data_IF_560356427994
#
_entry.id   IF_560356427994
#
_cell.length_a   1.000
_cell.length_b   1.000
_cell.length_c   1.000
_cell.angle_alpha   90.00
_cell.angle_beta   90.00
_cell.angle_gamma   90.00
#
_symmetry.space_group_name_H-M   'P 1'
#
loop_
_entity.id
_entity.type
_entity.pdbx_description
1 polymer ?
#
# COMPACT_ATOMS: atom_id res chain seq x y z
N UNK A 1 -8.01 -2.20 -41.88
CA UNK A 1 -6.80 -1.97 -41.16
C UNK A 1 -6.94 -2.42 -39.83
N UNK A 2 -7.39 -3.92 -39.83
CA UNK A 2 -8.15 -4.17 -38.02
C UNK A 2 -6.98 -3.61 -36.85
N UNK A 3 -5.90 -4.08 -37.03
CA UNK A 3 -5.08 -3.87 -36.05
C UNK A 3 -4.96 -5.41 -34.79
N UNK A 4 -5.51 -6.24 -35.57
CA UNK A 4 -6.10 -6.95 -34.00
C UNK A 4 -4.38 -7.59 -33.03
N UNK A 5 -4.84 -7.84 -31.90
CA UNK A 5 -3.83 -7.80 -31.29
C UNK A 5 -2.90 -6.56 -31.02
N UNK A 6 -3.41 -5.20 -31.00
CA UNK A 6 -3.19 -4.15 -30.60
C UNK A 6 -3.23 -4.22 -28.97
N UNK A 7 -4.10 -4.74 -28.42
CA UNK A 7 -3.63 -5.32 -27.24
C UNK A 7 -4.32 -6.54 -26.97
N UNK A 8 -3.91 -7.51 -25.84
CA UNK A 8 -3.85 -8.72 -25.28
C UNK A 8 -3.93 -8.91 -24.27
N UNK A 9 -4.91 -10.07 -23.56
CA UNK A 9 -5.15 -10.51 -22.44
C UNK A 9 -5.26 -11.93 -22.52
N UNK A 10 -4.42 -12.89 -21.88
CA UNK A 10 -4.72 -14.26 -22.10
C UNK A 10 -6.47 -14.52 -20.89
N UNK A 11 -6.38 -15.35 -21.21
CA UNK A 11 -7.46 -16.46 -20.09
C UNK A 11 -7.14 -17.21 -20.03
N UNK A 12 -7.92 -18.15 -19.40
CA UNK A 12 -8.51 -19.85 -19.09
C UNK A 12 -8.67 -20.46 -20.35
N UNK A 13 -9.07 -20.25 -21.38
CA UNK A 13 -10.00 -20.61 -22.70
C UNK A 13 -9.25 -20.18 -23.79
N UNK A 14 -8.38 -19.24 -23.68
CA UNK A 14 -7.67 -18.69 -24.73
C UNK A 14 -6.82 -17.70 -24.61
N UNK A 15 -6.98 -16.35 -25.79
CA UNK A 15 -6.45 -15.28 -25.69
C UNK A 15 -7.65 -13.98 -26.02
N UNK A 16 -8.25 -13.14 -25.61
CA UNK A 16 -8.63 -11.78 -26.20
C UNK A 16 -7.29 -11.00 -26.77
N UNK A 17 -7.91 -10.60 -27.78
CA UNK A 17 -7.03 -9.87 -28.54
C UNK A 17 -8.72 -8.20 -29.13
N UNK A 18 -7.45 -6.73 -28.62
CA UNK A 18 -7.96 -6.06 -29.29
C UNK A 18 -7.58 -5.59 -30.92
N UNK A 19 -8.60 -4.91 -31.76
CA UNK A 19 -8.64 -4.80 -33.04
C UNK A 19 -9.07 -3.30 -33.02
N UNK A 20 -7.97 -2.02 -33.18
CA UNK A 20 -8.73 -1.03 -33.14
C UNK A 20 -9.38 -0.25 -34.15
N UNK A 21 -8.52 -0.70 -34.99
CA UNK A 21 -8.89 -0.73 -36.88
C UNK A 21 -9.36 -0.71 -37.57
N UNK A 22 -10.73 -1.86 -36.89
CA UNK A 22 -11.59 -2.69 -37.34
C UNK A 22 -13.07 -1.54 -37.15
N UNK A 23 -13.59 -1.62 -38.33
CA UNK A 23 -15.44 -0.95 -39.35
C UNK A 23 -14.99 0.55 -38.74
N UNK A 24 -13.85 1.08 -39.46
CA UNK A 24 -13.51 2.50 -39.64
C UNK A 24 -13.39 2.85 -38.57
N UNK A 25 -12.06 2.60 -37.91
CA UNK A 25 -11.76 2.68 -36.55
C UNK A 25 -12.38 2.80 -35.21
N UNK A 26 -13.80 2.35 -35.30
CA UNK A 26 -14.80 2.25 -34.50
C UNK A 26 -13.76 1.14 -32.92
N UNK A 27 -13.25 -0.03 -34.10
CA UNK A 27 -12.51 -0.74 -32.69
C UNK A 27 -13.31 -2.06 -32.64
N UNK A 28 -12.68 -3.11 -32.47
CA UNK A 28 -13.40 -4.39 -32.02
C UNK A 28 -12.79 -5.27 -31.22
N UNK A 29 -13.18 -5.88 -30.44
CA UNK A 29 -12.42 -7.43 -29.89
C UNK A 29 -12.89 -8.82 -30.44
N UNK A 30 -11.83 -9.57 -30.31
CA UNK A 30 -12.09 -11.10 -30.70
C UNK A 30 -11.21 -11.66 -29.95
N UNK A 31 -11.19 -13.16 -29.49
CA UNK A 31 -11.01 -13.99 -29.09
C UNK A 31 -10.65 -14.95 -29.75
N UNK A 32 -9.20 -15.69 -29.07
CA UNK A 32 -8.93 -16.71 -29.60
C UNK A 32 -9.12 -17.84 -28.87
N UNK A 33 -9.58 -18.90 -29.21
CA UNK A 33 -9.63 -20.22 -27.88
C UNK A 33 -9.26 -21.49 -28.75
N UNK A 34 -8.64 -22.70 -27.64
CA UNK A 34 -8.76 -23.73 -28.23
C UNK A 34 -9.75 -24.42 -29.24
N UNK A 35 -11.11 -24.37 -29.15
CA UNK A 35 -12.04 -24.38 -29.83
C UNK A 35 -12.29 -23.94 -31.04
N UNK A 36 -11.49 -22.47 -31.37
CA UNK A 36 -11.43 -21.76 -32.71
C UNK A 36 -11.80 -20.04 -32.22
N UNK A 37 -12.13 -19.11 -33.22
CA UNK A 37 -11.99 -17.92 -33.32
C UNK A 37 -13.55 -17.42 -33.09
N UNK A 38 -13.43 -16.74 -31.87
CA UNK A 38 -14.57 -15.74 -31.52
C UNK A 38 -14.60 -14.59 -32.23
N UNK A 39 -15.23 -14.62 -33.45
CA UNK A 39 -15.27 -13.35 -34.04
C UNK A 39 -16.57 -12.09 -33.45
N UNK A 40 -17.09 -11.76 -32.77
CA UNK A 40 -18.09 -10.50 -32.85
C UNK A 40 -18.68 -10.32 -34.22
N UNK A 41 -19.71 -10.13 -34.24
CA UNK A 41 -20.22 -8.85 -35.45
C UNK A 41 -20.28 -7.30 -34.93
N UNK A 42 -20.39 -6.85 -35.97
CA UNK A 42 -20.60 -5.47 -35.80
C UNK A 42 -21.63 -5.11 -34.94
N UNK A 43 -23.27 -5.76 -35.34
CA UNK A 43 -24.54 -5.28 -34.89
C UNK A 43 -24.66 -5.57 -33.39
N UNK A 44 -22.91 -6.09 -32.61
CA UNK A 44 -23.43 -6.29 -30.90
C UNK A 44 -22.91 -5.15 -30.45
N UNK A 45 -22.01 -4.64 -31.19
CA UNK A 45 -21.81 -2.81 -30.76
C UNK A 45 -22.32 -1.52 -30.88
N UNK A 46 -23.25 -2.34 -31.96
CA UNK A 46 -24.34 -0.74 -32.63
C UNK A 46 -24.71 0.28 -31.43
N UNK A 47 -25.34 -0.18 -30.46
CA UNK A 47 -25.84 0.23 -29.07
C UNK A 47 -24.95 1.24 -28.69
N UNK A 48 -24.08 0.92 -28.42
CA UNK A 48 -22.78 1.56 -27.36
C UNK A 48 -21.65 2.40 -28.66
N UNK A 49 -21.48 2.09 -29.89
CA UNK A 49 -21.06 2.82 -30.51
C UNK A 49 -21.88 2.53 -31.72
N UNK A 50 -22.76 3.97 -31.55
CA UNK A 50 -23.89 3.91 -32.92
C UNK A 50 -23.47 4.82 -33.88
N UNK A 51 -23.78 4.33 -35.07
CA UNK A 51 -23.27 4.88 -36.79
C UNK A 51 -22.78 6.61 -36.70
N UNK A 52 -23.73 7.56 -36.05
CA UNK A 52 -23.41 9.28 -36.24
C UNK A 52 -21.97 9.33 -35.68
N UNK A 53 -21.48 8.74 -34.60
CA UNK A 53 -20.69 8.45 -34.37
C UNK A 53 -19.24 7.69 -34.55
N UNK A 54 -19.20 6.82 -35.95
CA UNK A 54 -18.42 6.42 -36.97
C UNK A 54 -16.99 7.03 -37.26
N UNK A 55 -17.02 8.20 -37.54
CA UNK A 55 -16.09 9.19 -38.00
C UNK A 55 -15.06 9.59 -36.84
N UNK A 56 -15.03 9.36 -35.61
CA UNK A 56 -14.65 9.89 -34.32
C UNK A 56 -13.40 8.61 -34.29
N UNK A 57 -13.50 7.94 -34.85
CA UNK A 57 -12.33 6.62 -34.57
C UNK A 57 -12.41 6.28 -32.74
N UNK A 58 -13.46 5.50 -32.26
CA UNK A 58 -13.49 5.38 -30.92
C UNK A 58 -12.33 4.35 -30.16
N UNK A 59 -11.64 3.60 -31.26
CA UNK A 59 -10.59 2.89 -30.97
C UNK A 59 -10.72 2.23 -29.77
N UNK A 60 -11.53 1.02 -30.03
CA UNK A 60 -12.25 -0.17 -29.07
C UNK A 60 -11.44 -1.08 -29.52
N UNK A 61 -11.13 -1.69 -28.10
CA UNK A 61 -9.70 -2.50 -27.85
C UNK A 61 -8.38 -2.20 -27.64
N UNK A 62 -8.48 -0.71 -27.59
CA UNK A 62 -7.21 0.09 -27.62
C UNK A 62 -6.61 -0.69 -26.48
N UNK A 63 -7.20 -1.06 -25.42
CA UNK A 63 -7.17 -1.84 -23.73
C UNK A 63 -8.04 -3.26 -23.94
N UNK A 64 -7.60 -4.73 -23.41
CA UNK A 64 -8.32 -5.18 -23.13
C UNK A 64 -8.19 -6.00 -21.46
N UNK A 65 -9.29 -6.32 -20.76
CA UNK A 65 -8.96 -7.19 -19.51
C UNK A 65 -9.96 -8.27 -19.25
N UNK A 66 -10.11 -8.78 -18.01
CA UNK A 66 -10.56 -10.12 -17.61
C UNK A 66 -11.37 -9.14 -16.17
N UNK A 67 -12.30 -9.48 -15.62
CA UNK A 67 -12.40 -9.54 -14.77
C UNK A 67 -13.54 -10.66 -13.63
N UNK A 68 -13.54 -10.86 -12.50
CA UNK A 68 -14.03 -12.36 -12.07
C UNK A 68 -15.63 -11.63 -11.32
N UNK A 69 -16.42 -11.87 -11.75
CA UNK A 69 -17.66 -11.66 -10.36
C UNK A 69 -17.98 -12.53 -9.39
N UNK A 70 -18.81 -11.99 -8.49
CA UNK A 70 -18.77 -12.62 -7.18
C UNK A 70 -19.72 -14.19 -7.42
N UNK A 71 -20.32 -14.34 -8.97
CA UNK A 71 -20.92 -15.41 -9.23
C UNK A 71 -19.96 -16.60 -9.72
N UNK A 72 -18.50 -16.09 -9.49
CA UNK A 72 -17.68 -17.00 -10.42
C UNK A 72 -18.29 -16.79 -11.92
N UNK A 73 -18.04 -15.91 -12.62
CA UNK A 73 -18.91 -15.76 -14.04
C UNK A 73 -17.30 -14.74 -14.69
N UNK A 74 -16.57 -15.24 -15.73
CA UNK A 74 -15.83 -14.25 -16.29
C UNK A 74 -16.46 -13.13 -17.32
N UNK A 75 -16.31 -11.70 -17.44
CA UNK A 75 -16.47 -11.13 -17.75
C UNK A 75 -15.18 -10.44 -18.53
N UNK A 76 -15.83 -9.35 -19.64
CA UNK A 76 -14.01 -9.14 -20.51
C UNK A 76 -14.58 -7.58 -20.45
N UNK A 77 -12.99 -6.94 -20.31
CA UNK A 77 -13.30 -5.12 -20.44
C UNK A 77 -12.37 -4.93 -21.62
N UNK A 78 -13.21 -3.79 -22.24
CA UNK A 78 -12.39 -2.86 -23.24
C UNK A 78 -12.38 -1.73 -23.31
N UNK A 79 -11.10 -0.79 -23.39
CA UNK A 79 -11.12 0.36 -23.86
C UNK A 79 -11.26 1.10 -25.23
N UNK A 80 -12.05 1.89 -25.52
CA UNK A 80 -12.07 3.26 -26.72
C UNK A 80 -12.00 4.81 -26.25
N UNK A 81 -10.78 5.01 -25.82
CA UNK A 81 -9.91 5.88 -25.44
C UNK A 81 -10.37 7.00 -26.34
N UNK A 82 -11.38 6.83 -26.94
CA UNK A 82 -10.98 8.18 -28.39
C UNK A 82 -12.36 8.45 -28.84
N UNK A 83 -13.38 7.03 -27.75
CA UNK A 83 -14.79 7.39 -28.15
C UNK A 83 -15.27 8.63 -27.47
N UNK A 84 -15.96 9.21 -28.71
CA UNK A 84 -16.97 10.64 -28.21
C UNK A 84 -15.86 11.58 -27.59
N UNK A 85 -14.29 11.87 -28.02
CA UNK A 85 -13.68 12.45 -27.77
C UNK A 85 -13.19 12.50 -26.04
N UNK A 86 -13.70 11.87 -25.46
CA UNK A 86 -13.56 11.58 -23.97
C UNK A 86 -13.20 10.29 -23.26
N UNK A 87 -13.25 9.14 -24.21
CA UNK A 87 -13.55 7.90 -23.49
C UNK A 87 -14.49 7.26 -23.13
N UNK A 88 -14.48 6.02 -23.55
CA UNK A 88 -15.95 4.28 -22.93
C UNK A 88 -14.68 3.19 -22.68
N UNK A 89 -15.14 2.78 -21.63
CA UNK A 89 -14.72 1.77 -20.97
C UNK A 89 -16.01 1.06 -21.57
N UNK A 90 -16.15 -0.95 -22.19
CA UNK A 90 -17.49 -1.47 -21.78
C UNK A 90 -16.87 -2.70 -20.89
N UNK A 91 -17.80 -3.62 -20.55
CA UNK A 91 -18.03 -4.35 -19.63
C UNK A 91 -18.73 -5.90 -20.62
N UNK A 92 -18.36 -6.79 -20.83
CA UNK A 92 -19.23 -7.52 -21.77
C UNK A 92 -19.04 -8.79 -21.62
N UNK A 93 -19.84 -10.00 -21.99
CA UNK A 93 -19.76 -11.22 -22.55
C UNK A 93 -19.42 -12.02 -23.26
N UNK A 94 -18.65 -12.63 -23.73
CA UNK A 94 -18.98 -13.46 -25.21
C UNK A 94 -19.45 -14.38 -25.02
N UNK A 95 -20.62 -15.20 -25.94
CA UNK A 95 -21.08 -16.25 -25.78
C UNK A 95 -21.37 -16.88 -26.99
N UNK A 96 -20.91 -18.40 -27.71
CA UNK A 96 -20.86 -18.86 -28.71
C UNK A 96 -19.93 -18.43 -29.99
N UNK A 97 -19.81 -18.56 -30.96
CA UNK A 97 -19.06 -17.75 -31.95
C UNK A 97 -19.04 -16.39 -32.69
N UNK A 98 -20.51 -15.69 -32.42
CA UNK A 98 -20.53 -14.86 -33.08
C UNK A 98 -21.28 -13.43 -31.64
N UNK A 99 -21.43 -13.38 -30.63
CA UNK A 99 -22.29 -13.22 -29.80
C UNK A 99 -21.99 -12.31 -28.51
N UNK A 100 -21.60 -11.23 -28.72
CA UNK A 100 -21.05 -10.35 -27.65
C UNK A 100 -22.31 -9.77 -27.33
N UNK A 101 -22.47 -9.51 -25.70
CA UNK A 101 -23.11 -8.87 -25.00
C UNK A 101 -22.48 -7.77 -24.35
N UNK A 102 -22.90 -6.35 -24.23
CA UNK A 102 -22.42 -5.69 -23.30
C UNK A 102 -23.08 -5.19 -22.22
N UNK A 103 -22.65 -5.56 -20.96
CA UNK A 103 -23.63 -5.69 -19.69
C UNK A 103 -23.40 -4.03 -18.88
N UNK A 104 -22.21 -3.52 -19.20
CA UNK A 104 -22.29 -2.16 -18.80
C UNK A 104 -21.33 -1.04 -20.22
N UNK A 105 -21.81 0.23 -19.56
CA UNK A 105 -20.41 1.12 -20.51
C UNK A 105 -20.18 2.25 -18.92
N UNK A 106 -19.04 2.69 -19.66
CA UNK A 106 -18.60 3.63 -18.35
C UNK A 106 -17.88 4.76 -19.82
N UNK A 107 -18.41 6.19 -19.42
CA UNK A 107 -17.73 7.21 -20.49
C UNK A 107 -16.87 8.15 -19.63
N UNK A 108 -15.94 8.70 -20.18
CA UNK A 108 -14.94 9.89 -19.22
C UNK A 108 -15.52 10.87 -19.72
N UNK A 109 -15.24 11.96 -18.91
CA UNK A 109 -16.09 13.20 -18.68
C UNK A 109 -15.01 13.85 -19.40
N UNK A 110 -14.13 14.47 -19.57
CA UNK A 110 -13.17 15.19 -19.89
C UNK A 110 -12.60 14.78 -21.59
N UNK A 111 -12.58 15.67 -22.42
CA UNK A 111 -12.39 15.62 -24.38
C UNK A 111 -11.11 15.59 -23.58
N UNK A 112 -10.35 15.10 -24.29
CA UNK A 112 -9.27 14.64 -24.48
C UNK A 112 -8.33 13.74 -23.62
N UNK A 113 -9.27 13.12 -22.22
CA UNK A 113 -8.47 12.59 -20.94
C UNK A 113 -8.23 11.10 -21.43
N UNK A 114 -8.51 10.75 -22.73
CA UNK A 114 -8.18 9.40 -23.14
C UNK A 114 -8.56 8.09 -22.45
N UNK A 115 -9.66 8.33 -21.34
CA UNK A 115 -10.25 7.89 -20.48
C UNK A 115 -10.63 5.77 -21.04
N UNK A 116 -10.04 5.06 -20.36
CA UNK A 116 -10.15 3.63 -20.94
C UNK A 116 -8.83 3.55 -21.60
N UNK A 117 -7.45 4.33 -21.65
CA UNK A 117 -6.32 3.77 -22.49
C UNK A 117 -5.32 3.06 -21.87
N UNK A 118 -5.59 2.67 -20.47
CA UNK A 118 -5.22 1.56 -19.49
C UNK A 118 -6.24 1.14 -18.36
N UNK A 119 -6.77 -0.32 -18.14
CA UNK A 119 -7.53 -0.31 -17.38
C UNK A 119 -7.17 -2.02 -16.18
N UNK A 120 -6.78 -1.60 -15.36
CA UNK A 120 -6.25 -2.99 -14.42
C UNK A 120 -7.58 -3.43 -13.79
N UNK A 121 -7.65 -4.59 -13.15
CA UNK A 121 -8.73 -5.64 -12.37
C UNK A 121 -7.72 -6.34 -11.48
N UNK A 122 -8.16 -5.63 -10.18
CA UNK A 122 -7.50 -6.25 -9.13
C UNK A 122 -8.91 -6.35 -7.61
N UNK A 123 -8.28 -8.15 -7.80
CA UNK A 123 -8.66 -8.85 -6.57
C UNK A 123 -7.92 -8.61 -5.49
N UNK A 124 -8.54 -7.43 -4.01
CA UNK A 124 -7.79 -6.96 -3.42
C UNK A 124 -7.47 -8.02 -2.12
N UNK A 125 -8.83 -8.54 -1.59
CA UNK A 125 -8.59 -9.38 -0.49
C UNK A 125 -8.42 -10.52 -0.77
N UNK A 126 -7.90 -11.26 -2.07
CA UNK A 126 -7.46 -12.38 -2.91
C UNK A 126 -8.12 -13.45 -2.47
N UNK A 127 -9.80 -12.99 -2.71
CA UNK A 127 -11.00 -14.47 -2.84
C UNK A 127 -11.51 -14.74 -3.90
N UNK A 128 -10.45 -14.28 -5.00
CA UNK A 128 -10.52 -14.67 -6.52
C UNK A 128 -11.55 -14.02 -7.25
N UNK A 129 -12.42 -13.14 -6.45
CA UNK A 129 -13.50 -12.19 -6.82
C UNK A 129 -12.48 -10.55 -7.38
N UNK A 130 -12.64 -10.39 -8.30
CA UNK A 130 -12.20 -8.48 -9.21
C UNK A 130 -13.19 -7.38 -8.23
N UNK A 131 -12.38 -7.19 -6.89
CA UNK A 131 -12.97 -6.26 -6.15
C UNK A 131 -13.15 -4.74 -7.01
N UNK A 132 -11.93 -4.42 -7.44
CA UNK A 132 -11.59 -3.15 -7.86
C UNK A 132 -11.37 -2.95 -9.73
N UNK A 133 -12.05 -2.25 -10.39
CA UNK A 133 -11.41 -1.98 -12.13
C UNK A 133 -10.86 -0.92 -11.82
N UNK A 134 -9.95 -0.24 -12.11
CA UNK A 134 -9.02 0.79 -12.49
C UNK A 134 -9.46 1.04 -13.83
N UNK A 135 -9.23 2.44 -14.22
CA UNK A 135 -9.21 3.07 -15.84
C UNK A 135 -8.67 3.95 -15.64
N UNK A 136 -7.46 3.84 -16.27
CA UNK A 136 -6.63 5.10 -16.57
C UNK A 136 -7.40 5.85 -17.57
N UNK A 137 -6.83 7.63 -17.38
CA UNK A 137 -6.81 8.81 -18.09
C UNK A 137 -5.69 9.36 -17.83
N UNK A 138 -4.42 9.10 -18.78
CA UNK A 138 -3.48 9.61 -18.22
C UNK A 138 -2.78 11.30 -19.06
N UNK A 139 -4.53 11.38 -20.20
CA UNK A 139 -4.42 12.89 -20.76
C UNK A 139 -5.22 13.48 -19.89
N UNK A 140 -5.95 13.21 -18.63
CA UNK A 140 -6.81 14.23 -18.08
C UNK A 140 -5.76 14.93 -17.53
N UNK A 141 -6.30 16.16 -17.63
CA UNK A 141 -5.88 17.73 -17.48
C UNK A 141 -6.64 18.48 -16.15
N UNK A 142 -6.14 19.12 -15.24
CA UNK A 142 -6.56 19.54 -14.56
C UNK A 142 -5.71 20.85 -14.11
N UNK A 143 -5.91 21.96 -13.72
CA UNK A 143 -5.15 23.46 -13.45
C UNK A 143 -5.21 23.45 -11.87
N UNK A 144 -5.48 22.74 -11.11
CA UNK A 144 -5.74 23.25 -9.07
C UNK A 144 -6.16 21.80 -8.79
N UNK A 145 -5.82 21.58 -7.71
CA UNK A 145 -6.02 20.71 -6.74
C UNK A 145 -7.85 20.23 -6.03
N UNK A 146 -8.32 19.61 -6.84
CA UNK A 146 -9.32 19.05 -5.90
C UNK A 146 -10.02 17.36 -5.83
N UNK A 147 -10.59 17.12 -5.00
CA UNK A 147 -10.72 15.62 -4.45
C UNK A 147 -11.93 15.13 -4.97
N UNK A 148 -11.37 13.94 -5.39
CA UNK A 148 -12.29 12.43 -6.47
C UNK A 148 -11.39 11.28 -6.24
N UNK A 149 -10.20 11.45 -7.22
CA UNK A 149 -9.76 10.23 -7.72
C UNK A 149 -8.45 10.13 -6.97
N UNK A 150 -7.96 9.19 -6.79
CA UNK A 150 -6.60 9.01 -6.85
C UNK A 150 -5.91 9.83 -7.90
N UNK A 151 -4.80 10.82 -7.10
CA UNK A 151 -3.94 11.44 -8.21
C UNK A 151 -2.75 11.39 -8.04
N UNK A 152 -1.50 11.71 -8.05
CA UNK A 152 -0.24 12.25 -7.74
C UNK A 152 -0.42 13.43 -7.08
N UNK A 153 -0.14 13.51 -5.78
CA UNK A 153 -0.11 14.92 -4.95
C UNK A 153 0.97 16.11 -4.91
N UNK A 154 2.36 15.48 -5.76
CA UNK A 154 3.25 16.27 -6.59
C UNK A 154 2.73 16.37 -7.91
N UNK A 155 2.17 17.74 -8.22
CA UNK A 155 2.18 18.43 -9.83
C UNK A 155 2.80 18.63 -10.46
N UNK A 156 3.51 17.45 -10.82
CA UNK A 156 4.18 18.22 -12.61
C UNK A 156 2.79 18.22 -13.62
N UNK A 157 3.05 19.47 -13.81
CA UNK A 157 1.96 19.26 -14.96
C UNK A 157 2.55 17.93 -16.27
N UNK A 158 1.48 17.50 -16.82
CA UNK A 158 1.58 16.43 -18.21
C UNK A 158 2.39 15.18 -17.54
N UNK A 159 2.30 14.81 -16.41
CA UNK A 159 2.96 13.42 -15.76
C UNK A 159 2.88 12.28 -16.56
N UNK A 160 1.34 12.36 -17.23
CA UNK A 160 0.67 10.86 -17.66
C UNK A 160 0.72 10.18 -16.24
N UNK A 161 -0.01 9.99 -15.33
CA UNK A 161 -0.32 9.72 -14.01
C UNK A 161 -1.65 8.52 -14.62
N UNK A 162 -0.94 7.13 -14.48
CA UNK A 162 -2.33 6.40 -14.73
C UNK A 162 -2.05 5.73 -16.39
N UNK A 163 -0.98 5.73 -16.83
CA UNK A 163 -0.05 5.41 -18.37
C UNK A 163 -0.66 4.03 -18.54
N UNK A 164 0.16 3.54 -17.04
CA UNK A 164 0.20 2.26 -16.84
C UNK A 164 -0.29 1.54 -15.45
N UNK A 165 -1.07 0.71 -15.13
CA UNK A 165 -1.47 0.28 -13.97
C UNK A 165 -1.39 -1.41 -13.77
N UNK A 166 -0.89 -1.30 -12.77
CA UNK A 166 -0.48 -3.18 -12.57
C UNK A 166 -0.96 -3.63 -11.18
N UNK A 167 -2.03 -4.44 -10.99
CA UNK A 167 -2.12 -5.12 -9.75
C UNK A 167 -0.88 -6.27 -9.39
N UNK A 168 -0.21 -5.76 -8.41
CA UNK A 168 0.70 -6.43 -7.55
C UNK A 168 0.37 -7.56 -6.48
N UNK A 169 0.84 -8.38 -6.20
CA UNK A 169 0.86 -8.86 -4.89
C UNK A 169 1.43 -8.12 -3.39
N UNK A 170 0.44 -8.43 -2.30
CA UNK A 170 0.60 -7.53 -0.90
C UNK A 170 2.16 -7.37 -0.65
N UNK A 171 1.98 -6.00 -1.30
CA UNK A 171 3.82 -5.44 -1.05
C UNK A 171 4.18 -5.28 0.43
N UNK A 172 3.22 -4.78 1.74
CA UNK A 172 3.19 -4.66 3.08
C UNK A 172 3.05 -5.82 3.83
N UNK A 173 2.18 -6.69 2.89
CA UNK A 173 2.37 -7.65 4.09
C UNK A 173 1.00 -7.86 4.96
N UNK A 174 0.02 -6.85 4.54
CA UNK A 174 -1.15 -6.79 5.00
C UNK A 174 -2.45 -7.64 4.80
N UNK A 175 -1.95 -8.70 3.52
CA UNK A 175 -2.81 -9.34 3.27
C UNK A 175 -4.09 -8.86 2.44
N UNK A 176 -4.04 -7.54 1.62
CA UNK A 176 -4.54 -6.93 0.51
C UNK A 176 -3.18 -6.83 -0.41
N UNK A 177 -3.85 -7.14 -1.62
CA UNK A 177 -3.01 -6.91 -3.26
C UNK A 177 -3.21 -5.26 -3.05
N UNK A 178 -1.97 -4.68 -3.67
CA UNK A 178 -1.65 -3.79 -4.09
C UNK A 178 -1.70 -3.34 -5.65
N UNK A 179 -1.46 -1.88 -5.36
CA UNK A 179 -1.33 -1.87 -7.08
C UNK A 179 -0.45 -0.57 -7.09
N UNK A 180 0.19 -0.30 -8.15
CA UNK A 180 1.49 0.38 -8.98
C UNK A 180 1.01 0.98 -9.58
N UNK A 181 1.50 2.52 -9.82
CA UNK A 181 0.64 3.25 -11.08
C UNK A 181 2.07 3.89 -11.81
N UNK A 182 2.24 4.19 -12.91
CA UNK A 182 3.07 4.66 -13.36
C UNK A 182 2.47 6.12 -14.23
N UNK A 183 3.69 7.29 -14.04
CA UNK A 183 3.61 8.59 -14.27
C UNK A 183 4.95 8.79 -15.33
N UNK A 184 4.93 8.20 -16.43
CA UNK A 184 6.19 8.42 -17.33
C UNK A 184 6.77 9.55 -17.65
N UNK A 185 5.80 10.72 -17.60
CA UNK A 185 6.47 12.03 -18.38
C UNK A 185 6.67 12.82 -16.82
N UNK A 186 6.05 12.36 -16.06
CA UNK A 186 6.70 13.35 -14.48
C UNK A 186 8.12 13.80 -14.45
N UNK A 187 8.35 14.74 -14.14
CA UNK A 187 9.77 15.28 -13.47
C UNK A 187 10.75 15.19 -14.46
N UNK A 188 9.81 16.33 -16.16
CA UNK A 188 10.72 16.58 -17.20
C UNK A 188 11.28 15.11 -17.92
N UNK A 189 10.06 14.44 -18.17
CA UNK A 189 10.30 12.97 -18.69
C UNK A 189 11.23 12.05 -17.96
N UNK A 190 11.32 11.99 -16.70
CA UNK A 190 12.48 11.39 -15.75
C UNK A 190 11.37 10.23 -15.30
N UNK A 191 10.40 10.31 -15.47
CA UNK A 191 9.02 9.39 -14.99
C UNK A 191 8.98 9.08 -13.51
N UNK A 192 8.10 8.27 -12.85
CA UNK A 192 7.75 7.77 -11.64
C UNK A 192 6.90 6.96 -11.26
N UNK A 193 6.89 6.01 -10.24
CA UNK A 193 6.07 5.24 -10.25
C UNK A 193 5.32 5.55 -8.55
N UNK A 194 3.99 4.98 -8.39
CA UNK A 194 3.38 5.58 -7.32
C UNK A 194 2.95 3.89 -6.70
N UNK A 195 2.92 3.50 -5.30
CA UNK A 195 2.66 2.81 -4.66
C UNK A 195 1.04 2.75 -4.00
N UNK A 196 -0.10 2.19 -4.44
CA UNK A 196 -1.21 2.28 -3.47
C UNK A 196 -1.41 1.28 -2.46
N UNK A 197 -1.46 1.17 -1.45
CA UNK A 197 -2.10 -0.43 -0.42
C UNK A 197 -3.17 -0.50 -0.88
N UNK A 198 -3.93 -1.81 -0.75
CA UNK A 198 -5.00 -1.97 -0.84
C UNK A 198 -5.70 -2.21 0.92
N UNK A 199 -6.92 -2.09 1.10
CA UNK A 199 -7.71 -2.10 2.02
C UNK A 199 -9.09 -2.98 2.16
N UNK A 200 -9.45 -3.78 2.53
CA UNK A 200 -10.64 -4.42 2.68
C UNK A 200 -10.40 -4.72 0.87
N UNK A 201 -11.61 -4.49 0.25
CA UNK A 201 -12.39 -4.51 -1.23
C UNK A 201 -12.00 -3.47 -1.54
N UNK A 202 -10.75 -2.41 -1.46
CA UNK A 202 -10.35 -1.26 -1.87
C UNK A 202 -9.43 -0.62 -2.16
N UNK A 203 -8.64 0.29 -2.97
CA UNK A 203 -7.30 0.83 -2.59
C UNK A 203 -7.27 1.99 -2.02
N UNK A 204 -6.39 2.23 -0.62
CA UNK A 204 -6.21 3.54 -0.67
C UNK A 204 -6.11 4.87 -1.33
N UNK A 205 -6.88 5.97 -1.35
CA UNK A 205 -6.58 7.06 -1.79
C UNK A 205 -5.63 7.96 -1.90
N UNK A 206 -4.57 7.84 -1.04
CA UNK A 206 -2.91 8.05 -0.81
C UNK A 206 -2.14 7.31 -1.15
N UNK A 207 -1.47 7.70 -2.41
CA UNK A 207 0.12 7.00 -2.30
C UNK A 207 1.07 6.32 -1.13
N UNK A 208 1.54 5.54 -0.68
CA UNK A 208 1.92 5.56 0.18
C UNK A 208 3.25 5.50 -0.05
N UNK A 209 3.87 5.07 -1.34
CA UNK A 209 5.55 5.73 -1.60
C UNK A 209 5.05 6.06 -3.07
N UNK A 210 6.36 7.09 -3.29
CA UNK A 210 6.54 7.62 -4.63
C UNK A 210 8.35 7.45 -5.05
N UNK A 211 8.66 6.96 -6.04
CA UNK A 211 10.17 6.81 -6.58
C UNK A 211 11.00 7.25 -7.62
N UNK A 212 11.12 8.17 -8.03
CA UNK A 212 12.22 8.99 -9.06
C UNK A 212 13.10 7.81 -9.59
N UNK A 213 13.15 8.11 -10.37
CA UNK A 213 14.56 6.58 -11.41
C UNK A 213 16.13 7.35 -11.14
N UNK A 214 16.43 8.38 -10.28
CA UNK A 214 17.47 9.21 -10.30
C UNK A 214 18.52 8.65 -9.12
N UNK A 215 18.00 7.93 -8.11
CA UNK A 215 18.59 6.92 -7.38
C UNK A 215 19.26 6.11 -7.29
N UNK A 216 19.44 5.38 -9.34
CA UNK A 216 20.03 4.09 -9.50
C UNK A 216 21.04 3.89 -10.26
N UNK A 217 21.88 4.55 -10.17
CA UNK A 217 23.48 4.67 -10.64
C UNK A 217 24.82 4.03 -10.35
N UNK A 218 23.99 2.90 -9.11
CA UNK A 218 24.95 2.07 -8.04
C UNK A 218 24.06 0.61 -8.46
N UNK A 219 25.58 -0.29 -9.59
CA UNK A 219 25.01 -1.60 -9.63
C UNK A 219 24.40 -1.95 -10.42
N UNK A 220 25.20 -2.44 -11.95
CA UNK A 220 24.75 -4.12 -12.30
C UNK A 220 26.07 -4.20 -13.83
N UNK A 221 27.12 -4.78 -13.28
CA UNK A 221 27.94 -5.06 -14.60
C UNK A 221 27.43 -5.92 -15.18
N UNK A 222 27.26 -5.71 -16.53
CA UNK A 222 26.41 -6.56 -17.79
C UNK A 222 25.66 -6.64 -18.48
N UNK A 223 25.55 -5.91 -19.38
CA UNK A 223 24.53 -5.58 -20.09
C UNK A 223 24.16 -4.34 -20.91
N UNK A 224 25.16 -5.18 -22.56
CA UNK A 224 25.59 -4.06 -23.46
C UNK A 224 24.03 -4.12 -23.94
N UNK A 225 23.19 -3.27 -24.76
CA UNK A 225 22.20 -3.22 -25.45
C UNK A 225 21.98 -1.60 -25.99
N UNK A 226 21.96 -1.16 -27.11
CA UNK A 226 22.28 0.12 -27.67
C UNK A 226 21.18 0.77 -27.98
N UNK A 227 20.16 1.45 -27.83
CA UNK A 227 19.49 2.55 -28.90
C UNK A 227 18.60 2.25 -29.72
N UNK A 228 17.21 2.65 -29.39
CA UNK A 228 16.15 3.61 -29.27
C UNK A 228 15.25 3.83 -28.70
N UNK A 229 14.59 4.65 -28.24
CA UNK A 229 13.53 4.95 -26.99
C UNK A 229 13.76 3.48 -25.73
N UNK A 230 15.00 3.04 -25.45
CA UNK A 230 15.39 1.96 -24.62
C UNK A 230 15.53 2.69 -23.28
N UNK A 231 14.29 2.88 -22.55
CA UNK A 231 14.00 2.91 -21.07
C UNK A 231 14.81 1.87 -20.65
N UNK A 232 15.80 1.76 -20.23
CA UNK A 232 16.28 0.13 -19.34
C UNK A 232 15.40 -0.10 -17.89
N UNK A 233 15.15 -1.22 -17.87
CA UNK A 233 14.25 -2.22 -17.47
C UNK A 233 15.20 -1.93 -15.58
N UNK A 234 14.66 -1.73 -15.08
CA UNK A 234 14.76 -1.79 -13.53
C UNK A 234 13.99 -2.53 -12.51
N UNK A 235 14.15 -3.42 -12.14
CA UNK A 235 13.92 -4.21 -10.94
C UNK A 235 13.79 -4.12 -9.70
N UNK A 236 12.77 -3.59 -8.87
CA UNK A 236 12.04 -3.14 -7.43
C UNK A 236 12.01 -4.65 -6.92
N UNK A 237 12.96 -4.47 -5.81
CA UNK A 237 12.56 -5.94 -4.67
C UNK A 237 12.20 -4.71 -3.44
N UNK A 238 11.54 -5.75 -3.38
CA UNK A 238 10.42 -5.43 -1.52
C UNK A 238 11.18 -5.67 -0.66
N UNK A 239 11.06 -4.85 0.20
CA UNK A 239 11.87 -5.38 2.05
C UNK A 239 10.88 -5.92 2.82
N UNK A 240 10.86 -6.87 3.67
CA UNK A 240 10.46 -7.23 4.81
C UNK A 240 10.12 -6.35 5.36
N UNK A 241 8.54 -6.93 6.26
CA UNK A 241 7.25 -5.81 7.04
C UNK A 241 8.07 -6.85 8.54
N UNK A 242 7.93 -6.03 9.48
CA UNK A 242 8.35 -6.74 11.09
C UNK A 242 7.79 -5.66 11.76
N UNK A 243 7.01 -5.95 12.61
CA UNK A 243 6.01 -5.43 13.71
C UNK A 243 6.61 -6.08 15.23
N UNK A 244 6.51 -5.16 15.78
CA UNK A 244 7.87 -5.14 16.99
C UNK A 244 7.11 -4.74 18.40
N UNK A 245 6.52 -6.01 19.10
CA UNK A 245 5.64 -5.49 20.36
C UNK A 245 6.72 -4.88 21.33
N UNK A 246 6.83 -4.33 22.36
CA UNK A 246 7.75 -3.48 23.09
C UNK A 246 6.97 -3.58 24.79
N UNK A 247 7.48 -4.16 25.93
CA UNK A 247 6.86 -3.67 26.62
C UNK A 247 7.56 -3.59 27.76
N UNK A 248 7.66 -2.97 29.01
CA UNK A 248 8.42 -2.33 30.19
C UNK A 248 8.19 -3.22 31.66
N UNK A 249 8.43 -4.43 31.84
CA UNK A 249 8.51 -4.80 33.30
C UNK A 249 9.14 -4.07 34.63
N UNK A 250 8.64 -3.73 35.91
CA UNK A 250 9.27 -3.70 36.78
C UNK A 250 9.52 -4.56 38.19
N UNK A 251 11.08 -4.79 38.94
CA UNK A 251 10.94 -5.86 39.98
C UNK A 251 11.57 -5.24 40.79
N UNK A 252 11.77 -4.44 41.96
CA UNK A 252 10.23 -5.13 42.49
C UNK A 252 8.71 -4.28 41.46
N UNK A 253 7.42 -4.71 41.29
CA UNK A 253 6.24 -4.06 40.73
C UNK A 253 5.67 -3.02 40.90
N UNK A 254 6.38 -2.71 42.20
CA UNK A 254 5.82 -1.00 42.99
C UNK A 254 6.79 -0.28 43.97
N UNK A 255 7.08 0.18 43.84
CA UNK A 255 8.30 1.05 44.74
C UNK A 255 7.32 1.08 46.50
N UNK A 256 8.95 0.50 47.12
CA UNK A 256 8.74 0.68 48.49
C UNK A 256 9.67 1.39 49.08
N UNK A 257 9.45 2.60 49.25
CA UNK A 257 10.34 3.72 49.90
C UNK A 257 10.90 3.98 51.46
N UNK A 258 10.23 2.69 52.31
CA UNK A 258 11.01 2.11 53.41
C UNK A 258 11.63 1.15 52.99
N UNK A 259 11.76 0.37 52.08
CA UNK A 259 12.76 -1.19 51.73
C UNK A 259 14.25 -0.01 51.28
N UNK A 260 15.23 0.13 51.72
CA UNK A 260 16.26 0.93 51.30
C UNK A 260 17.29 -0.18 51.06
N UNK A 261 17.40 -0.99 50.33
CA UNK A 261 18.13 -2.05 50.25
C UNK A 261 19.56 -2.04 49.26
N UNK A 262 19.78 -0.91 49.29
CA UNK A 262 21.22 -0.83 48.27
C UNK A 262 21.83 0.46 48.85
N UNK A 263 23.12 1.01 48.50
CA UNK A 263 23.89 2.17 48.46
C UNK A 263 24.48 2.39 47.35
N UNK A 264 23.94 3.90 47.19
CA UNK A 264 24.21 4.76 45.72
C UNK A 264 25.22 5.63 46.38
N UNK A 265 26.01 5.96 46.28
CA UNK A 265 27.37 7.43 46.47
C UNK A 265 27.08 7.60 47.57
N UNK A 266 27.20 6.77 48.58
CA UNK A 266 27.24 6.55 49.93
C UNK A 266 25.92 6.73 51.12
N UNK A 267 24.81 6.89 50.21
CA UNK A 267 23.60 7.12 50.45
C UNK A 267 22.91 6.09 50.59
N UNK A 268 22.07 5.78 51.12
CA UNK A 268 20.47 4.70 51.37
C UNK A 268 19.78 5.26 50.13
N UNK A 269 19.25 4.02 49.36
CA UNK A 269 18.34 4.38 47.74
C UNK A 269 17.79 2.76 48.15
N UNK A 270 16.63 3.46 47.06
CA UNK A 270 15.72 2.20 46.58
C UNK A 270 15.96 1.47 45.13
N UNK A 271 16.73 0.40 44.86
CA UNK A 271 16.95 0.12 44.22
C UNK A 271 15.85 -1.10 43.33
N UNK A 272 15.69 -0.74 41.91
CA UNK A 272 14.84 -1.59 41.14
C UNK A 272 15.21 -2.21 39.59
N UNK A 273 14.99 -2.47 39.26
CA UNK A 273 14.79 -3.37 38.57
C UNK A 273 14.10 -3.41 36.81
N UNK A 274 14.23 -2.62 35.65
CA UNK A 274 13.16 -2.54 34.70
C UNK A 274 13.84 -3.36 33.64
N UNK A 275 12.64 -4.39 32.98
CA UNK A 275 13.21 -5.13 31.99
C UNK A 275 11.81 -4.99 30.63
N UNK A 276 12.98 -4.30 29.68
CA UNK A 276 12.45 -3.85 28.27
C UNK A 276 12.63 -5.08 27.79
N UNK A 277 11.72 -5.39 27.31
CA UNK A 277 11.26 -6.90 26.40
C UNK A 277 10.73 -6.50 25.14
N UNK A 278 11.47 -7.07 23.70
CA UNK A 278 11.59 -6.82 22.20
C UNK A 278 10.55 -8.09 21.97
N UNK A 279 9.39 -8.35 20.93
CA UNK A 279 9.48 -9.57 20.46
C UNK A 279 9.22 -9.14 19.02
N UNK A 280 9.95 -9.32 18.60
CA UNK A 280 9.25 -8.56 16.55
C UNK A 280 8.78 -9.89 16.03
N UNK A 281 8.28 -9.44 15.32
CA UNK A 281 6.78 -10.53 14.22
C UNK A 281 7.15 -10.45 13.06
N UNK A 282 7.45 -10.91 12.10
CA UNK A 282 7.88 -10.67 10.78
C UNK A 282 6.59 -10.98 10.04
N UNK A 283 5.61 -10.02 9.16
CA UNK A 283 4.76 -10.53 8.46
C UNK A 283 4.54 -11.56 7.55
N UNK A 284 5.69 -11.78 6.52
CA UNK A 284 6.16 -12.82 5.70
C UNK A 284 6.57 -13.91 6.48
N UNK A 285 6.01 -14.90 5.96
CA UNK A 285 6.44 -16.50 6.97
C UNK A 285 7.96 -16.77 6.40
N UNK A 286 8.32 -16.86 5.23
CA UNK A 286 9.16 -16.78 5.19
C UNK A 286 10.75 -16.37 5.64
N UNK A 287 10.48 -14.99 6.41
CA UNK A 287 11.26 -14.54 7.58
C UNK A 287 11.28 -14.82 8.91
N UNK A 288 10.21 -15.84 9.03
CA UNK A 288 10.18 -16.32 10.56
C UNK A 288 11.22 -16.82 11.29
N UNK A 289 12.27 -16.54 12.48
CA UNK A 289 13.04 -17.13 12.93
C UNK A 289 14.34 -15.97 12.45
N UNK A 290 14.20 -15.07 11.80
CA UNK A 290 15.03 -14.15 11.03
C UNK A 290 15.63 -13.23 12.31
N UNK A 291 16.66 -12.54 12.53
CA UNK A 291 16.68 -11.26 13.58
C UNK A 291 17.05 -9.95 13.05
N UNK A 292 16.30 -8.97 13.98
CA UNK A 292 16.04 -7.43 13.70
C UNK A 292 17.22 -6.69 14.49
N UNK A 293 17.99 -5.69 14.21
CA UNK A 293 18.33 -4.55 15.25
C UNK A 293 17.38 -3.93 15.75
N UNK A 294 17.30 -3.47 17.15
CA UNK A 294 16.23 -2.66 17.56
C UNK A 294 17.19 -1.56 18.37
N UNK A 295 16.99 -0.39 17.89
CA UNK A 295 18.01 0.48 18.82
C UNK A 295 16.74 1.41 19.39
N UNK A 296 16.82 1.67 20.91
CA UNK A 296 16.00 2.04 21.59
C UNK A 296 16.39 2.93 22.46
N UNK A 297 15.72 4.42 23.03
CA UNK A 297 16.27 5.11 24.12
C UNK A 297 14.89 4.69 25.28
N UNK A 298 15.64 5.05 26.49
CA UNK A 298 14.80 5.23 27.92
C UNK A 298 15.14 6.47 28.32
N UNK A 299 14.16 7.22 28.44
CA UNK A 299 13.59 8.09 29.52
C UNK A 299 13.02 8.35 30.82
N UNK A 300 13.73 8.85 31.62
CA UNK A 300 12.73 8.63 33.22
C UNK A 300 12.20 9.77 33.27
N UNK A 301 10.78 10.20 33.41
CA UNK A 301 10.38 11.58 33.72
C UNK A 301 10.51 12.80 33.06
N UNK A 302 10.59 12.06 31.46
CA UNK A 302 10.63 13.09 30.43
C UNK A 302 10.30 14.57 30.72
N UNK A 303 9.00 14.75 31.54
CA UNK A 303 9.08 15.81 31.62
C UNK A 303 9.09 16.69 32.96
N UNK A 304 9.81 16.42 33.40
CA UNK A 304 10.19 16.90 34.93
C UNK A 304 11.74 17.31 34.60
N UNK A 305 12.43 18.91 34.99
CA UNK A 305 13.70 19.27 34.93
C UNK A 305 14.83 18.43 35.68
N UNK A 306 13.95 17.83 37.24
CA UNK A 306 14.87 16.77 38.01
C UNK A 306 14.03 15.14 37.94
N UNK A 307 14.74 14.25 37.68
CA UNK A 307 14.14 13.25 37.89
C UNK A 307 13.92 12.56 39.11
N UNK A 308 13.00 11.82 39.30
CA UNK A 308 12.81 11.14 40.65
C UNK A 308 13.40 9.61 40.86
N UNK A 309 14.13 9.21 39.33
CA UNK A 309 14.95 8.03 39.50
C UNK A 309 15.75 8.17 38.61
N UNK A 310 17.12 7.62 38.60
CA UNK A 310 18.58 7.46 37.73
C UNK A 310 18.95 6.56 37.61
N UNK A 311 19.35 6.41 36.19
CA UNK A 311 19.50 4.73 35.95
C UNK A 311 21.41 4.40 36.25
N UNK A 312 21.65 3.44 36.96
CA UNK A 312 22.95 2.84 37.19
C UNK A 312 23.82 2.61 36.37
N UNK A 313 23.76 2.18 35.27
CA UNK A 313 24.48 1.71 34.20
C UNK A 313 25.31 2.78 33.92
N UNK A 314 24.77 4.04 33.31
CA UNK A 314 25.27 5.13 32.60
C UNK A 314 25.64 6.48 33.70
N UNK A 315 26.41 6.16 34.52
CA UNK A 315 27.21 7.23 35.42
C UNK A 315 25.98 8.00 36.23
N UNK A 316 24.83 8.07 36.40
CA UNK A 316 23.93 8.61 36.71
C UNK A 316 23.10 9.42 35.95
N UNK A 317 22.71 9.14 34.90
CA UNK A 317 21.81 9.93 33.18
C UNK A 317 20.26 9.34 34.14
N UNK A 318 19.59 10.05 33.54
CA UNK A 318 18.03 9.98 33.17
C UNK A 318 17.74 9.38 31.62
N UNK A 319 18.92 9.11 31.33
CA UNK A 319 18.25 8.91 29.47
C UNK A 319 19.17 7.44 29.65
N UNK A 320 18.84 6.54 28.66
CA UNK A 320 20.07 5.35 28.43
C UNK A 320 18.98 4.79 27.17
N UNK A 321 20.56 4.63 26.27
CA UNK A 321 20.35 3.97 24.79
C UNK A 321 21.15 3.16 24.63
N UNK A 322 20.61 2.08 23.95
CA UNK A 322 21.10 0.74 23.78
C UNK A 322 21.11 0.20 22.18
N UNK A 323 21.41 -0.80 21.72
CA UNK A 323 21.11 -1.74 20.64
C UNK A 323 21.16 -3.10 20.78
N UNK A 324 19.97 -3.70 20.70
CA UNK A 324 20.23 -5.37 20.94
C UNK A 324 19.76 -6.40 19.17
N UNK A 325 20.17 -7.06 18.96
CA UNK A 325 19.79 -8.15 18.39
C UNK A 325 18.51 -8.80 19.10
N UNK A 326 17.27 -8.75 18.22
CA UNK A 326 16.25 -9.47 18.79
C UNK A 326 15.84 -10.86 17.41
N UNK A 327 15.37 -11.98 18.08
CA UNK A 327 15.32 -13.01 16.90
C UNK A 327 13.63 -13.05 17.12
N UNK A 328 13.03 -13.10 15.78
CA UNK A 328 11.63 -13.30 15.56
C UNK A 328 11.25 -14.61 16.40
N UNK A 329 9.93 -14.68 16.97
CA UNK A 329 9.58 -16.28 18.24
C UNK A 329 9.63 -15.89 19.15
N UNK A 330 11.03 -15.01 19.90
CA UNK A 330 11.40 -15.03 21.24
C UNK A 330 11.20 -13.34 21.55
N UNK A 331 11.46 -13.62 22.59
CA UNK A 331 10.37 -12.57 23.77
C UNK A 331 12.28 -11.88 24.38
N UNK A 332 12.95 -11.23 23.71
CA UNK A 332 14.27 -10.42 23.73
C UNK A 332 14.24 -9.62 24.74
N UNK A 333 14.63 -10.07 26.07
CA UNK A 333 14.49 -9.10 27.75
C UNK A 333 16.17 -8.31 27.93
N UNK A 334 16.09 -7.27 27.98
CA UNK A 334 17.25 -6.10 28.49
C UNK A 334 17.05 -5.92 29.93
N UNK A 335 17.73 -6.32 30.91
CA UNK A 335 17.92 -5.75 32.25
C UNK A 335 18.01 -4.11 32.85
N UNK A 336 17.60 -2.93 33.07
CA UNK A 336 18.18 -2.08 33.36
C UNK A 336 17.98 -1.48 35.00
N UNK A 337 19.10 -1.62 35.71
CA UNK A 337 18.71 -1.33 36.75
C UNK A 337 18.67 0.76 37.28
N UNK A 338 17.70 0.70 38.23
CA UNK A 338 17.94 2.18 38.79
C UNK A 338 17.25 2.62 39.89
N UNK A 339 17.81 3.21 40.44
CA UNK A 339 17.84 3.71 41.75
C UNK A 339 16.69 5.04 42.02
N UNK A 340 15.53 4.97 43.01
CA UNK A 340 14.92 6.37 43.34
C UNK A 340 15.62 6.99 44.60
N UNK A 341 15.75 8.31 44.18
CA UNK A 341 15.63 9.78 44.59
C UNK A 341 14.89 10.11 45.40
N UNK A 342 15.58 10.41 46.82
CA UNK A 342 14.65 11.59 47.47
C UNK A 342 13.63 12.67 47.56
N UNK A 343 12.53 12.48 47.07
CA UNK A 343 11.64 13.47 46.57
C UNK A 343 10.37 13.82 47.06
N UNK A 344 10.03 14.97 47.48
CA UNK A 344 9.17 14.93 47.82
C UNK A 344 7.69 14.66 47.19
N UNK A 345 7.63 14.35 45.88
CA UNK A 345 6.55 13.41 45.26
C UNK A 345 6.44 12.06 44.72
N UNK A 346 6.17 11.71 46.04
CA UNK A 346 5.57 9.99 46.23
C UNK A 346 4.43 9.54 45.62
N UNK A 347 3.62 10.65 45.21
CA UNK A 347 1.60 10.29 44.97
C UNK A 347 2.13 9.89 43.19
N UNK A 348 2.61 10.68 42.46
CA UNK A 348 2.79 10.73 41.21
C UNK A 348 3.38 9.40 40.50
N UNK A 349 3.34 8.38 39.48
CA UNK A 349 3.96 7.03 39.43
C UNK A 349 5.28 7.82 38.55
N UNK A 350 6.16 7.19 38.54
CA UNK A 350 7.68 7.09 38.31
C UNK A 350 7.48 6.55 36.44
N UNK A 351 7.74 7.70 35.63
CA UNK A 351 7.28 7.38 34.36
C UNK A 351 8.51 6.88 33.51
N UNK A 352 8.29 6.07 32.84
CA UNK A 352 9.38 5.39 31.33
C UNK A 352 8.75 5.74 30.34
N UNK A 353 9.90 6.28 29.78
CA UNK A 353 8.77 6.50 28.23
C UNK A 353 10.50 5.81 27.57
N UNK A 354 9.45 4.83 27.10
CA UNK A 354 10.69 3.94 26.06
C UNK A 354 10.27 4.03 24.42
N UNK A 355 11.49 4.83 23.63
CA UNK A 355 11.32 4.69 21.96
C UNK A 355 12.03 4.15 21.33
N UNK A 356 11.92 3.19 20.61
CA UNK A 356 12.82 2.32 19.60
C UNK A 356 12.55 2.80 17.79
N UNK A 357 13.67 2.61 17.24
CA UNK A 357 13.41 2.18 15.87
C UNK A 357 14.53 0.95 15.60
N UNK A 358 14.65 1.01 14.03
CA UNK A 358 15.30 -0.14 13.45
C UNK A 358 16.81 0.37 13.51
N UNK A 359 17.72 -0.82 14.03
CA UNK A 359 18.81 -0.14 13.82
C UNK A 359 20.15 0.20 12.88
N UNK A 360 19.13 -0.58 11.35
CA UNK A 360 19.24 -0.50 9.84
C UNK A 360 18.31 0.46 9.66
N UNK A 361 17.74 1.31 8.99
CA UNK A 361 16.86 1.97 8.81
C UNK A 361 16.71 1.50 7.23
N UNK A 362 17.67 1.82 6.36
CA UNK A 362 18.37 1.92 4.95
C UNK A 362 18.51 0.02 4.86
N UNK A 363 18.86 -0.74 5.78
CA UNK A 363 19.48 -2.47 5.18
C UNK A 363 18.48 -2.98 5.84
N UNK A 364 17.62 -4.31 5.54
CA UNK A 364 16.50 -4.88 6.12
C UNK A 364 15.14 -5.04 6.39
N UNK A 365 14.46 -5.21 6.95
CA UNK A 365 12.68 -5.10 7.30
C UNK A 365 12.36 -3.72 7.10
N UNK A 366 11.14 -3.36 7.13
CA UNK A 366 10.70 -1.96 7.20
C UNK A 366 9.97 -1.97 8.65
N UNK A 367 9.64 -1.41 9.53
CA UNK A 367 8.52 -1.38 10.91
C UNK A 367 7.39 -1.09 9.79
N UNK A 368 6.16 -1.88 10.44
CA UNK A 368 4.91 -1.71 9.91
C UNK A 368 4.51 -0.28 9.97
N UNK A 369 3.32 0.20 9.35
CA UNK A 369 2.98 1.33 9.21
C UNK A 369 1.92 1.65 10.40
N UNK A 370 1.71 2.49 11.04
CA UNK A 370 1.04 2.68 12.01
C UNK A 370 1.33 1.52 13.44
N UNK A 371 2.25 1.03 13.35
CA UNK A 371 2.53 0.55 14.56
C UNK A 371 3.60 1.33 15.98
N UNK A 372 2.95 0.91 17.11
CA UNK A 372 3.67 2.03 18.33
C UNK A 372 4.80 1.88 18.47
N UNK A 373 5.77 3.02 17.67
CA UNK A 373 7.54 3.04 18.00
C UNK A 373 7.43 3.78 19.17
N UNK A 374 6.70 4.00 19.96
CA UNK A 374 6.55 4.36 21.87
C UNK A 374 5.87 3.79 22.63
N UNK A 375 6.62 4.06 23.89
CA UNK A 375 5.52 3.00 24.81
C UNK A 375 5.89 3.79 26.03
N UNK A 376 4.98 3.94 26.99
CA UNK A 376 5.15 4.94 28.43
C UNK A 376 4.72 3.70 29.14
N UNK A 377 5.30 3.26 30.21
CA UNK A 377 5.13 2.95 31.51
C UNK A 377 5.52 3.39 32.70
N UNK A 378 4.65 2.59 33.92
CA UNK A 378 5.05 3.40 35.38
C UNK A 378 4.88 2.41 36.41
N UNK A 379 5.39 2.77 37.40
CA UNK A 379 5.94 2.61 38.38
C UNK A 379 5.36 3.06 39.73
N UNK A 380 4.50 2.39 39.94
CA UNK A 380 3.59 3.70 41.68
C UNK A 380 3.92 2.97 43.15
N UNK A 381 3.94 3.59 44.06
CA UNK A 381 4.34 3.46 45.57
C UNK A 381 3.00 2.29 45.55
N UNK A 382 3.01 1.56 46.71
CA UNK A 382 2.26 0.57 47.42
C UNK A 382 1.17 1.27 47.58
N UNK A 383 0.79 2.39 47.91
CA UNK A 383 -0.41 2.99 48.34
C UNK A 383 -1.42 3.13 47.37
N UNK A 384 -1.28 3.17 46.21
CA UNK A 384 -1.83 3.48 44.65
C UNK A 384 -2.78 2.24 43.97
N UNK A 385 -3.74 2.28 44.10
CA UNK A 385 -4.79 1.09 43.10
C UNK A 385 -5.57 1.27 42.20
N UNK A 386 -5.27 1.23 41.07
CA UNK A 386 -6.25 0.46 39.95
C UNK A 386 -6.96 1.93 39.24
N UNK A 387 -7.03 1.50 37.05
CA UNK A 387 -7.05 0.76 36.44
C UNK A 387 -7.03 1.05 35.49
N UNK A 388 -6.97 0.60 33.94
CA UNK A 388 -7.39 1.25 32.55
C UNK A 388 -8.52 -0.41 32.04
N UNK A 389 -9.52 -0.01 31.31
CA UNK A 389 -10.32 -0.80 30.34
C UNK A 389 -10.26 -0.69 29.10
N UNK A 390 -10.31 -1.59 27.94
CA UNK A 390 -9.73 -1.29 26.62
C UNK A 390 -11.17 -2.04 26.47
N UNK A 391 -11.72 -0.85 25.35
CA UNK A 391 -13.08 -1.84 24.28
C UNK A 391 -12.85 -2.19 22.87
N UNK A 392 -13.11 -3.15 22.42
CA UNK A 392 -13.40 -3.01 20.51
C UNK A 392 -14.35 -3.03 20.29
N UNK A 393 -14.56 -2.86 18.88
CA UNK A 393 -15.52 -2.04 17.75
C UNK A 393 -15.26 -3.35 16.79
N UNK A 394 -15.88 -3.68 16.07
CA UNK A 394 -16.79 -4.70 14.71
C UNK A 394 -17.14 -3.62 13.79
N UNK A 395 -17.03 -4.10 12.61
CA UNK A 395 -17.62 -3.43 11.18
C UNK A 395 -18.01 -4.83 9.99
N UNK A 396 -18.76 -4.31 9.72
CA UNK A 396 -19.56 -4.90 8.54
C UNK A 396 -19.62 -5.00 7.25
N UNK A 397 -19.70 -5.67 6.43
CA UNK A 397 -18.89 -5.14 4.88
C UNK A 397 -20.30 -4.74 3.62
N UNK A 398 -19.37 -4.39 2.75
CA UNK A 398 -20.11 -3.87 1.49
C UNK A 398 -19.68 -3.60 0.13
N UNK A 399 -19.92 -4.55 -0.92
CA UNK A 399 -19.50 -4.01 -2.40
C UNK A 399 -18.50 -3.60 -3.01
N UNK A 400 -18.20 -4.35 -4.24
CA UNK A 400 -17.61 -4.29 -5.40
C UNK A 400 -17.37 -2.45 -5.76
N UNK A 401 -16.16 -1.93 -6.35
CA UNK A 401 -16.23 -0.34 -6.76
C UNK A 401 -15.45 -0.48 -7.94
N UNK A 402 -15.77 0.72 -8.67
CA UNK A 402 -14.78 1.39 -9.61
C UNK A 402 -14.32 2.81 -9.28
N UNK A 403 -12.94 2.56 -9.67
CA UNK A 403 -12.19 3.56 -9.44
C UNK A 403 -11.67 4.21 -10.60
N UNK A 404 -11.73 5.85 -10.71
CA UNK A 404 -11.59 6.51 -11.96
C UNK A 404 -10.18 7.38 -11.53
N UNK A 405 -8.81 7.20 -12.34
CA UNK A 405 -8.03 8.84 -12.20
C UNK A 405 -7.81 9.85 -13.01
N UNK A 406 -8.20 10.93 -12.68
CA UNK A 406 -8.67 11.84 -13.13
C UNK A 406 -10.19 12.31 -12.31
N UNK A 407 -10.44 13.48 -12.27
CA UNK A 407 -11.95 13.57 -11.65
C UNK A 407 -13.23 12.86 -11.88
N UNK A 408 -13.79 12.36 -10.62
CA UNK A 408 -15.23 11.71 -11.01
C UNK A 408 -16.04 11.45 -9.80
N UNK A 409 -16.78 12.31 -8.72
CA UNK A 409 -17.37 11.37 -7.74
C UNK A 409 -18.52 10.42 -8.93
N UNK A 410 -18.44 9.42 -8.72
CA UNK A 410 -19.39 8.51 -8.67
C UNK A 410 -19.77 7.95 -7.51
N UNK A 411 -20.75 9.07 -6.92
CA UNK A 411 -21.58 9.01 -6.14
C UNK A 411 -22.93 7.88 -6.84
N UNK A 412 -22.79 6.63 -7.22
CA UNK A 412 -23.36 5.61 -7.76
C UNK A 412 -22.56 4.16 -7.06
N UNK A 413 -22.93 4.12 -5.73
CA UNK A 413 -23.59 2.50 -5.59
C UNK A 413 -24.30 1.81 -6.35
N UNK A 414 -23.63 1.60 -7.54
CA UNK A 414 -24.35 0.44 -8.79
C UNK A 414 -24.25 -0.99 -7.82
N UNK A 415 -25.46 -1.39 -7.80
CA UNK A 415 -25.81 -2.83 -7.07
C UNK A 415 -25.11 -3.63 -7.92
N UNK A 416 -24.30 -4.51 -8.13
CA UNK A 416 -24.17 -6.09 -8.88
C UNK A 416 -25.75 -6.89 -8.99
#
# INVERSE_FOLDING_TARGET
MSQAGFSSHVVEDGILLGAVGAYDWNGAVLKETSSGKVIPRRESYLREFPDELKNHGAYLGYTVTSLMTPQRVRLYVAGAPRFNHTGKVIIFSMQGMDNLVIHQSLQGEQIGSYFGSEIGSVDVDGDGVTDVLLVGAPMFFSEAREHGALRDSDSSQNSRFGYAISAVPDLNQDSFNDVVIGAPLEDGHKGAIYIFHGFKRNILKKYKQHSWRDGYERGWPGGSGSGLYGKRCSSLVTRSVVQINATIRFEPPKINIFSKECHRNGREATCMAAFICFSPIFKAPQFQGQSVGIKYNVTIDERRYTPRAVIDDIGGDKHFIETIRAKSGHNQCQQLNFHVLDTADYVKPITFSLEYELAFPDQGPVLEEGWPSSLKASVSDERNNECVKKKPFIYRSESIRVHVFGNMSMSSKQRF
#
